data_IF_216209302000
#
_entry.id   IF_216209302000
#
_cell.length_a   1.000
_cell.length_b   1.000
_cell.length_c   1.000
_cell.angle_alpha   90.00
_cell.angle_beta   90.00
_cell.angle_gamma   90.00
#
_symmetry.space_group_name_H-M   'P 1'
#
loop_
_entity.id
_entity.type
_entity.pdbx_description
1 polymer ?
#
# COMPACT_ATOMS: atom_id res chain seq x y z
N UNK A 1 -22.55 -5.66 1.11
CA UNK A 1 -21.48 -4.77 0.61
C UNK A 1 -21.73 -3.59 -0.47
N UNK A 2 -21.44 -2.41 0.11
CA UNK A 2 -21.59 -1.24 -1.08
C UNK A 2 -20.99 -0.80 -2.10
N UNK A 3 -20.82 0.18 -2.99
CA UNK A 3 -19.78 0.61 -3.54
C UNK A 3 -18.80 1.28 -3.28
N UNK A 4 -19.19 1.75 -2.31
CA UNK A 4 -18.69 2.67 -1.32
C UNK A 4 -17.17 2.05 -0.03
N UNK A 5 -18.35 0.91 0.52
CA UNK A 5 -17.61 -0.24 1.04
C UNK A 5 -16.30 -0.74 -0.02
N UNK A 6 -16.97 -1.16 -0.99
CA UNK A 6 -15.82 -1.91 -1.93
C UNK A 6 -14.76 -0.95 -2.25
N UNK A 7 -14.86 0.47 -2.54
CA UNK A 7 -14.16 1.36 -2.82
C UNK A 7 -12.50 1.20 -1.81
N UNK A 8 -13.36 1.89 -0.95
CA UNK A 8 -12.56 2.04 0.80
C UNK A 8 -11.92 0.71 0.69
N UNK A 9 -12.26 -0.50 1.01
CA UNK A 9 -11.69 -1.82 1.05
C UNK A 9 -10.62 -2.03 0.17
N UNK A 10 -10.97 -1.73 -1.11
CA UNK A 10 -9.86 -2.10 -2.28
C UNK A 10 -8.39 -0.70 -2.30
N UNK A 11 -8.88 0.40 -2.04
CA UNK A 11 -8.15 1.37 -1.53
C UNK A 11 -7.08 1.17 -0.12
N UNK A 12 -7.88 0.47 1.26
CA UNK A 12 -6.77 0.02 2.06
C UNK A 12 -6.08 -1.05 2.26
N UNK A 13 -6.88 -2.22 0.97
CA UNK A 13 -5.61 -3.25 0.81
C UNK A 13 -4.83 -3.28 -0.16
N UNK A 14 -4.85 -2.08 -1.09
CA UNK A 14 -3.70 -1.71 -2.16
C UNK A 14 -2.95 -0.74 -1.18
N UNK A 15 -3.26 0.14 -0.25
CA UNK A 15 -2.11 0.63 0.20
C UNK A 15 -1.28 -0.14 1.41
N UNK A 16 -1.66 -1.43 2.26
CA UNK A 16 -0.90 -2.03 2.67
C UNK A 16 -0.38 -2.87 1.68
N UNK A 17 -0.39 -3.12 0.36
CA UNK A 17 0.14 -4.23 -0.69
C UNK A 17 1.19 -3.67 -0.92
N UNK A 18 1.25 -2.06 -1.23
CA UNK A 18 2.60 -1.10 -1.43
C UNK A 18 3.22 -1.14 -0.40
N UNK A 19 2.55 -0.90 0.89
CA UNK A 19 3.60 -1.00 1.85
C UNK A 19 4.23 -1.84 2.32
N UNK A 20 4.08 -3.72 2.15
CA UNK A 20 4.72 -4.45 1.90
C UNK A 20 5.36 -5.24 1.09
N UNK A 21 5.29 -4.29 -0.20
CA UNK A 21 5.84 -4.82 -1.06
C UNK A 21 6.08 -3.36 -1.86
N UNK A 22 7.19 -2.62 -1.58
CA UNK A 22 7.62 -1.33 -2.28
C UNK A 22 8.40 -2.05 -3.81
N UNK A 23 7.55 -0.95 -5.29
CA UNK A 23 7.71 -1.63 -6.12
C UNK A 23 6.72 -2.58 -6.93
N UNK A 24 6.17 -2.88 -5.79
CA UNK A 24 4.92 -3.69 -6.67
C UNK A 24 4.20 -3.07 -8.02
N UNK A 25 4.55 -3.89 -9.21
CA UNK A 25 3.52 -3.49 -10.34
C UNK A 25 2.33 -3.03 -10.52
N UNK A 26 2.24 -2.29 -11.34
CA UNK A 26 0.52 -2.34 -11.59
C UNK A 26 -0.54 -3.66 -11.93
N UNK A 27 0.47 -4.64 -12.48
CA UNK A 27 -0.30 -5.77 -12.60
C UNK A 27 -0.53 -6.94 -11.75
N UNK A 28 0.63 -6.97 -10.81
CA UNK A 28 0.64 -7.18 -9.84
C UNK A 28 -0.66 -6.83 -8.83
N UNK A 29 -0.73 -5.68 -8.62
CA UNK A 29 -1.57 -5.00 -7.71
C UNK A 29 -2.85 -5.53 -8.54
N UNK A 30 -3.55 -5.79 -9.99
CA UNK A 30 -4.20 -6.09 -10.29
C UNK A 30 -4.97 -7.23 -10.15
N UNK A 31 -3.33 -8.49 -10.05
CA UNK A 31 -3.71 -9.63 -9.39
C UNK A 31 -4.14 -10.08 -8.43
N UNK A 32 -3.36 -9.10 -7.71
CA UNK A 32 -3.81 -9.70 -5.68
C UNK A 32 -5.05 -8.88 -5.42
N UNK A 33 -5.45 -7.54 -5.49
CA UNK A 33 -6.44 -7.10 -5.30
C UNK A 33 -8.08 -7.78 -6.68
N UNK A 34 -7.77 -8.87 -7.17
CA UNK A 34 -8.87 -9.20 -8.10
C UNK A 34 -9.45 -8.31 -8.71
N UNK A 35 -8.66 -7.40 -9.47
CA UNK A 35 -9.43 -6.38 -10.24
C UNK A 35 -8.94 -6.01 -11.54
N UNK A 36 -9.27 -5.63 -13.07
CA UNK A 36 -8.57 -4.96 -13.85
C UNK A 36 -7.57 -4.06 -13.73
N UNK A 37 -6.80 -3.75 -14.94
CA UNK A 37 -5.82 -3.32 -14.67
C UNK A 37 -6.32 -1.57 -15.03
N UNK A 38 -7.16 -1.14 -15.50
CA UNK A 38 -7.36 -0.03 -15.45
C UNK A 38 -8.42 0.09 -14.46
N UNK A 39 -8.63 -0.17 -13.30
CA UNK A 39 -9.26 -0.23 -12.00
C UNK A 39 -8.02 -0.45 -11.03
N UNK A 40 -7.15 -0.45 -11.04
CA UNK A 40 -5.90 -1.05 -10.48
C UNK A 40 -5.32 0.89 -10.96
N UNK A 41 -5.13 0.65 -11.99
CA UNK A 41 -4.52 2.54 -12.12
C UNK A 41 -5.51 3.18 -11.84
N UNK A 42 -6.77 3.26 -11.32
CA UNK A 42 -7.54 4.56 -10.57
C UNK A 42 -7.40 4.67 -9.18
N UNK A 43 -7.46 3.21 -8.66
CA UNK A 43 -6.76 2.49 -6.76
C UNK A 43 -5.80 4.07 -6.82
N UNK A 44 -4.96 3.54 -7.54
CA UNK A 44 -3.32 3.90 -7.57
C UNK A 44 -3.32 5.75 -7.43
N UNK A 45 -4.16 6.13 -8.60
CA UNK A 45 -4.65 7.52 -8.79
C UNK A 45 -5.47 8.53 -7.27
N UNK A 46 -5.76 7.35 -6.90
CA UNK A 46 -6.88 7.92 -6.13
C UNK A 46 -5.83 7.90 -4.53
N UNK A 47 -5.02 7.51 -4.68
CA UNK A 47 -4.12 7.07 -3.21
C UNK A 47 -3.18 8.08 -3.52
N UNK A 48 -2.55 8.35 -5.02
CA UNK A 48 -1.56 9.52 -5.39
C UNK A 48 -2.07 10.95 -4.92
N UNK A 49 -3.53 11.07 -5.60
CA UNK A 49 -4.04 12.10 -5.32
C UNK A 49 -4.36 12.67 -3.73
N UNK A 50 -4.59 11.65 -2.88
CA UNK A 50 -4.54 11.68 -1.62
C UNK A 50 -3.40 11.74 -0.92
N UNK A 51 -2.40 11.45 -1.16
CA UNK A 51 -0.79 12.26 -1.01
C UNK A 51 -0.57 11.27 0.09
N UNK A 52 -0.62 9.59 0.11
CA UNK A 52 -0.82 8.40 0.59
C UNK A 52 0.35 7.59 -0.43
N UNK A 53 0.23 7.86 -1.25
CA UNK A 53 1.36 7.25 -2.67
C UNK A 53 1.83 8.50 -3.26
N UNK A 54 3.65 7.96 -3.15
CA UNK A 54 4.31 8.78 -4.19
C UNK A 54 4.84 8.13 -5.44
N UNK A 55 4.92 8.60 -6.51
CA UNK A 55 5.80 7.59 -7.59
C UNK A 55 6.90 7.60 -7.23
N UNK A 56 7.87 6.59 -6.80
CA UNK A 56 9.50 6.40 -6.95
C UNK A 56 10.26 7.28 -8.31
N UNK A 57 11.23 7.35 -8.70
CA UNK A 57 12.16 8.19 -9.52
C UNK A 57 11.80 7.60 -10.77
N UNK A 58 12.08 8.61 -11.70
CA UNK A 58 11.77 8.35 -12.91
C UNK A 58 12.40 7.27 -13.75
N UNK A 59 13.35 6.31 -12.63
CA UNK A 59 14.31 5.88 -13.39
C UNK A 59 13.99 4.33 -12.56
N UNK A 60 13.06 4.71 -11.64
CA UNK A 60 12.47 3.61 -10.97
C UNK A 60 10.98 2.97 -11.52
N UNK A 61 10.80 2.52 -12.74
CA UNK A 61 9.77 2.60 -13.09
C UNK A 61 9.11 2.30 -12.60
N UNK A 62 7.90 2.51 -12.33
CA UNK A 62 6.50 1.86 -11.37
C UNK A 62 6.96 1.68 -10.32
N UNK A 63 7.66 1.66 -9.92
CA UNK A 63 8.05 1.52 -8.39
C UNK A 63 6.65 2.66 -7.37
N UNK A 64 5.90 2.34 -7.06
CA UNK A 64 4.61 3.10 -5.97
C UNK A 64 5.55 2.94 -4.16
N UNK A 65 5.22 4.01 -3.96
CA UNK A 65 6.04 3.98 -2.39
C UNK A 65 4.98 4.66 -1.80
N UNK A 66 4.34 4.30 -0.22
CA UNK A 66 3.57 4.46 0.56
C UNK A 66 4.47 5.85 1.11
N UNK A 67 3.63 7.38 1.10
CA UNK A 67 4.14 8.22 1.42
C UNK A 67 4.43 8.58 2.96
N UNK A 68 3.74 7.59 3.95
CA UNK A 68 4.13 8.28 5.23
C UNK A 68 5.33 7.15 5.68
N UNK A 69 6.26 7.65 6.22
CA UNK A 69 7.56 7.09 6.94
C UNK A 69 6.76 5.95 7.66
N UNK A 70 7.17 4.94 7.81
CA UNK A 70 6.89 3.50 8.52
C UNK A 70 7.04 4.10 9.76
N UNK A 71 6.13 4.67 10.84
CA UNK A 71 6.44 4.45 12.01
C UNK A 71 6.39 2.74 12.21
N UNK A 72 7.46 2.28 11.91
CA UNK A 72 7.44 0.96 12.22
C UNK A 72 7.66 0.91 13.73
N UNK A 73 6.91 0.68 14.46
CA UNK A 73 6.90 -0.16 15.73
C UNK A 73 7.63 -0.65 15.24
N UNK A 74 8.90 -0.46 16.16
CA UNK A 74 9.56 -1.95 16.32
C UNK A 74 9.13 -2.38 17.19
N UNK A 75 8.09 -3.67 17.26
CA UNK A 75 8.15 -4.61 17.71
C UNK A 75 9.45 -4.54 18.95
N UNK A 76 8.91 -3.84 19.83
CA UNK A 76 9.66 -4.18 20.90
C UNK A 76 9.91 -5.55 21.11
N UNK A 77 11.46 -6.29 21.10
CA UNK A 77 11.47 -7.73 21.78
C UNK A 77 10.53 -6.95 23.11
N UNK A 78 10.07 -7.80 23.30
CA UNK A 78 9.26 -8.15 24.65
C UNK A 78 10.20 -8.93 25.23
N UNK A 79 11.55 -8.54 25.89
CA UNK A 79 12.26 -9.18 26.70
C UNK A 79 11.47 -9.36 28.04
N UNK A 80 10.75 -10.58 27.89
CA UNK A 80 11.18 -11.02 29.48
C UNK A 80 12.45 -10.87 30.08
N UNK A 81 12.18 -10.23 31.08
CA UNK A 81 12.89 -9.99 32.49
C UNK A 81 12.37 -9.47 33.47
N UNK A 82 12.61 -10.64 34.72
CA UNK A 82 11.91 -10.07 35.90
C UNK A 82 12.46 -8.83 36.43
N UNK A 83 11.72 -8.39 36.99
CA UNK A 83 11.73 -7.07 38.16
C UNK A 83 11.93 -7.71 39.43
N UNK A 84 12.79 -7.76 40.24
CA UNK A 84 12.69 -7.82 41.40
C UNK A 84 12.35 -7.43 42.72
#
# INVERSE_FOLDING_TARGET
MTREERLHNNLRDLWALVTEQPGISLRAIAKELNVNLHRSRYLVAVLQASGNLTKGAPRDVGVLRATVPMITMKRGKSNDEEIP
#
